data_IF_651030254881
#
_entry.id   IF_651030254881
#
_cell.length_a   1.000
_cell.length_b   1.000
_cell.length_c   1.000
_cell.angle_alpha   90.00
_cell.angle_beta   90.00
_cell.angle_gamma   90.00
#
_symmetry.space_group_name_H-M   'P 1'
#
loop_
_entity.id
_entity.type
_entity.pdbx_description
1 polymer ?
#
# COMPACT_ATOMS: atom_id res chain seq x y z
N UNK A 1 27.67 17.14 19.11
CA UNK A 1 26.73 16.00 20.17
C UNK A 1 25.89 17.02 21.21
N UNK A 2 24.42 17.03 20.29
CA UNK A 2 23.45 17.74 21.52
C UNK A 2 23.27 17.99 22.39
N UNK A 3 23.26 18.63 23.22
CA UNK A 3 23.08 18.85 24.76
C UNK A 3 21.72 18.00 24.99
N UNK A 4 20.75 17.67 24.44
CA UNK A 4 19.46 17.58 24.61
C UNK A 4 18.98 16.35 23.80
N UNK A 5 19.78 15.19 24.45
CA UNK A 5 19.37 13.75 23.38
C UNK A 5 17.62 13.43 23.12
N UNK A 6 16.34 14.14 24.40
CA UNK A 6 15.41 14.19 24.43
C UNK A 6 14.85 14.82 23.55
N UNK A 7 15.46 16.08 23.22
CA UNK A 7 14.22 16.98 21.73
C UNK A 7 14.99 16.07 20.70
N UNK A 8 15.99 15.32 20.36
CA UNK A 8 16.29 14.97 18.93
C UNK A 8 15.13 13.76 19.16
N UNK A 9 15.06 12.89 20.03
CA UNK A 9 14.01 11.97 19.60
C UNK A 9 12.20 11.93 19.60
N UNK A 10 11.89 13.25 20.18
CA UNK A 10 10.91 14.08 19.77
C UNK A 10 10.60 14.67 18.58
N UNK A 11 11.62 15.11 17.63
CA UNK A 11 11.65 15.04 16.47
C UNK A 11 11.37 13.75 15.58
N UNK A 12 12.07 12.74 16.00
CA UNK A 12 11.97 11.55 15.30
C UNK A 12 11.04 10.92 15.43
N UNK A 13 10.02 11.10 16.61
CA UNK A 13 8.68 10.27 16.37
C UNK A 13 7.81 11.55 15.82
N UNK A 14 8.01 13.25 15.91
CA UNK A 14 7.01 13.89 15.11
C UNK A 14 7.46 13.55 13.45
N UNK A 15 8.57 13.35 12.90
CA UNK A 15 8.86 13.07 11.62
C UNK A 15 7.87 11.66 11.66
N UNK A 16 8.44 10.48 12.36
CA UNK A 16 7.53 9.35 12.00
C UNK A 16 6.06 9.11 11.99
N UNK A 17 5.41 10.46 12.41
CA UNK A 17 4.05 10.92 13.05
C UNK A 17 3.56 11.31 11.33
N UNK A 18 4.69 12.86 10.99
CA UNK A 18 4.19 12.67 9.53
C UNK A 18 4.18 12.04 8.04
N UNK A 19 5.58 10.67 8.28
CA UNK A 19 5.37 9.98 7.22
C UNK A 19 4.11 8.50 7.62
N UNK A 20 3.23 8.81 8.93
CA UNK A 20 1.96 8.13 8.71
C UNK A 20 1.33 8.32 8.33
N UNK A 21 1.22 9.64 8.46
CA UNK A 21 -0.14 10.57 7.85
C UNK A 21 -0.07 10.18 6.49
N UNK A 22 1.40 10.46 5.79
CA UNK A 22 1.63 10.47 4.15
C UNK A 22 0.78 8.94 3.94
N UNK A 23 1.46 8.28 4.65
CA UNK A 23 1.14 6.80 4.08
C UNK A 23 -0.64 6.23 4.28
N UNK A 24 -1.15 6.79 5.61
CA UNK A 24 -2.55 6.63 5.35
C UNK A 24 -3.34 7.65 4.18
N UNK A 25 -2.91 8.61 3.96
CA UNK A 25 -3.57 9.78 3.07
C UNK A 25 -3.32 8.99 1.41
N UNK A 26 -2.05 8.25 1.48
CA UNK A 26 -1.88 7.44 0.15
C UNK A 26 -3.04 6.25 -0.09
N UNK A 27 -3.31 5.35 1.48
CA UNK A 27 -3.62 4.10 1.22
C UNK A 27 -5.24 4.67 0.73
N UNK A 28 -5.92 5.69 1.81
CA UNK A 28 -6.94 6.23 1.75
C UNK A 28 -7.04 6.66 -0.19
N UNK A 29 -6.16 6.84 -0.64
CA UNK A 29 -6.46 7.40 -2.17
C UNK A 29 -6.45 6.10 -3.08
N UNK A 30 -5.60 5.29 -2.18
CA UNK A 30 -5.49 4.36 -3.02
C UNK A 30 -6.92 2.96 -3.27
N UNK A 31 -7.41 2.99 -2.02
CA UNK A 31 -8.67 2.67 -1.90
C UNK A 31 -10.01 3.43 -2.76
N UNK A 32 -9.34 4.38 -2.94
CA UNK A 32 -10.30 5.33 -3.87
C UNK A 32 -10.32 4.58 -5.01
N UNK A 33 -9.15 4.98 -5.53
CA UNK A 33 -8.61 4.41 -7.06
C UNK A 33 -8.92 3.04 -7.34
N UNK A 34 -8.51 1.76 -6.73
CA UNK A 34 -9.45 0.87 -7.12
C UNK A 34 -11.25 0.84 -6.99
N UNK A 35 -11.61 1.93 -6.42
CA UNK A 35 -13.05 2.40 -6.73
C UNK A 35 -13.79 2.73 -7.79
N UNK A 36 -12.85 2.87 -8.66
CA UNK A 36 -12.72 3.56 -10.20
C UNK A 36 -12.46 2.19 -10.87
N UNK A 37 -12.28 1.01 -10.44
CA UNK A 37 -11.30 0.24 -11.68
C UNK A 37 -10.12 0.42 -11.92
N UNK A 38 -9.46 1.50 -11.83
CA UNK A 38 -8.19 1.81 -12.03
C UNK A 38 -7.11 1.09 -11.01
N UNK A 39 -7.05 -0.34 -11.72
CA UNK A 39 -5.78 -1.28 -10.48
C UNK A 39 -4.38 -0.85 -11.30
N UNK A 40 -3.94 0.26 -11.98
CA UNK A 40 -2.61 0.76 -12.28
C UNK A 40 -2.36 2.10 -11.62
N UNK A 41 -3.33 3.15 -11.72
CA UNK A 41 -3.25 3.93 -10.71
C UNK A 41 -2.85 3.73 -9.50
N UNK A 42 -3.49 2.86 -8.80
CA UNK A 42 -3.65 2.01 -7.55
C UNK A 42 -2.23 1.63 -7.16
N UNK A 43 -1.31 0.95 -8.44
CA UNK A 43 -0.19 0.19 -8.08
C UNK A 43 0.90 1.19 -7.95
N UNK A 44 0.84 2.50 -8.72
CA UNK A 44 1.74 3.85 -8.81
C UNK A 44 1.31 4.53 -7.44
N UNK A 45 0.84 4.36 -6.91
CA UNK A 45 -0.05 4.69 -5.05
C UNK A 45 1.04 3.27 -4.42
N UNK A 46 0.87 2.31 -4.76
CA UNK A 46 1.53 1.77 -3.92
C UNK A 46 3.28 1.15 -3.86
N UNK A 47 4.08 2.16 -5.23
CA UNK A 47 5.31 2.07 -4.88
C UNK A 47 5.67 3.24 -4.44
N UNK A 48 4.84 3.99 -3.92
CA UNK A 48 4.73 5.64 -3.28
C UNK A 48 4.82 4.89 -2.09
N UNK A 49 3.79 4.23 -1.53
CA UNK A 49 3.76 3.65 0.10
C UNK A 49 4.97 3.02 0.09
N UNK A 50 5.30 2.03 -0.68
CA UNK A 50 6.97 1.47 -0.42
C UNK A 50 7.73 2.06 0.05
N UNK A 51 8.09 3.47 -0.63
CA UNK A 51 9.08 4.58 -0.46
C UNK A 51 8.79 4.80 1.06
N UNK A 52 7.83 5.59 1.43
CA UNK A 52 7.21 5.97 2.82
C UNK A 52 7.72 4.48 4.28
N UNK A 53 7.17 3.50 3.63
CA UNK A 53 7.67 2.34 4.71
C UNK A 53 9.14 2.17 4.67
N UNK A 54 9.90 2.50 3.40
CA UNK A 54 11.53 2.06 4.26
C UNK A 54 11.55 3.75 4.66
N UNK A 55 11.23 4.63 4.38
CA UNK A 55 11.63 5.77 5.60
C UNK A 55 11.27 5.59 6.74
N UNK A 56 9.99 5.05 7.18
CA UNK A 56 9.92 4.54 8.78
C UNK A 56 10.63 3.46 8.89
N UNK A 57 10.67 2.62 8.51
CA UNK A 57 11.69 1.55 8.90
C UNK A 57 13.09 2.25 9.54
N UNK A 58 13.35 3.04 8.32
CA UNK A 58 15.23 3.58 8.69
C UNK A 58 14.98 4.40 10.01
N UNK A 59 13.89 5.37 10.13
CA UNK A 59 13.82 5.94 11.10
C UNK A 59 13.34 5.18 13.03
N UNK A 60 12.51 3.87 12.93
CA UNK A 60 12.62 3.12 13.72
C UNK A 60 13.83 2.48 14.05
N UNK A 61 15.04 2.17 13.35
CA UNK A 61 16.23 2.02 13.66
C UNK A 61 17.39 2.96 14.26
N UNK A 62 16.96 4.45 13.78
CA UNK A 62 17.56 5.40 14.68
C UNK A 62 16.58 5.74 15.69
N UNK A 63 15.76 5.66 16.19
CA UNK A 63 15.11 5.93 17.01
C UNK A 63 15.24 4.51 18.08
N UNK A 64 15.37 3.08 18.09
CA UNK A 64 16.16 1.86 18.77
C UNK A 64 17.00 2.45 19.30
N UNK A 65 17.89 3.48 18.63
CA UNK A 65 19.65 3.69 19.06
C UNK A 65 19.67 4.57 20.17
N UNK A 66 18.10 5.32 20.22
CA UNK A 66 18.43 6.49 21.05
C UNK A 66 17.56 6.39 21.98
N UNK A 67 16.47 5.45 22.02
CA UNK A 67 15.44 5.34 22.99
C UNK A 67 16.00 4.72 24.11
N UNK A 68 17.45 3.70 24.07
CA UNK A 68 17.96 3.22 25.08
C UNK A 68 18.43 4.44 26.51
N UNK A 69 18.20 5.53 26.06
CA UNK A 69 19.16 6.83 26.69
C UNK A 69 18.33 7.85 27.56
N UNK A 70 17.35 7.37 27.17
CA UNK A 70 16.46 8.89 26.89
C UNK A 70 15.83 8.56 28.02
N UNK A 71 15.24 9.19 29.05
CA UNK A 71 14.27 8.99 30.10
C UNK A 71 13.02 9.09 29.70
N UNK A 72 11.66 7.68 30.21
CA UNK A 72 10.63 8.23 29.08
C UNK A 72 9.94 9.99 29.36
N UNK A 73 9.80 10.73 28.83
CA UNK A 73 9.14 11.75 29.38
C UNK A 73 7.24 11.93 29.17
N UNK A 74 6.26 12.81 29.75
CA UNK A 74 5.13 12.84 29.23
C UNK A 74 4.59 13.17 28.08
N UNK A 75 5.92 14.29 27.51
CA UNK A 75 5.92 14.29 25.95
C UNK A 75 5.98 13.33 25.23
N UNK A 76 7.31 12.09 25.42
CA UNK A 76 7.41 11.17 24.39
C UNK A 76 6.09 10.02 24.70
N UNK A 77 5.52 9.73 25.74
CA UNK A 77 4.60 9.28 26.35
C UNK A 77 3.10 9.85 24.81
N UNK A 78 2.69 10.81 25.15
CA UNK A 78 2.07 11.20 23.89
C UNK A 78 2.25 11.56 22.77
N UNK A 79 3.30 11.65 22.14
CA UNK A 79 3.82 11.30 21.08
C UNK A 79 3.70 9.76 20.55
N UNK A 80 3.99 8.85 21.75
CA UNK A 80 3.82 7.43 21.00
C UNK A 80 2.44 7.00 21.75
N UNK A 81 1.81 7.36 22.31
CA UNK A 81 -0.08 7.30 21.77
C UNK A 81 -0.54 7.72 20.32
N UNK A 82 0.05 8.90 20.09
CA UNK A 82 -0.94 8.94 18.53
C UNK A 82 0.07 8.28 17.36
N UNK A 83 1.49 7.73 17.74
CA UNK A 83 1.59 7.12 16.74
C UNK A 83 1.01 5.48 17.01
N UNK A 84 0.84 5.28 17.73
CA UNK A 84 0.25 3.52 17.80
C UNK A 84 -0.97 3.91 17.77
N UNK A 85 -2.09 4.95 17.50
CA UNK A 85 -3.25 5.60 16.49
C UNK A 85 -3.27 5.38 15.59
N UNK A 86 -2.12 6.07 14.61
CA UNK A 86 -1.89 6.44 13.16
C UNK A 86 -1.06 4.79 12.78
N UNK A 87 -0.45 3.88 13.42
CA UNK A 87 -0.31 2.65 12.97
C UNK A 87 -1.55 1.61 13.20
N UNK A 88 -2.48 1.70 13.58
CA UNK A 88 -3.71 1.17 13.84
C UNK A 88 -4.51 1.56 12.87
N UNK A 89 -4.83 2.91 12.66
CA UNK A 89 -5.30 3.56 11.46
C UNK A 89 -4.58 2.74 9.82
N UNK A 90 -3.72 3.06 9.78
CA UNK A 90 -2.96 2.58 8.55
C UNK A 90 -3.00 1.32 8.45
N UNK A 91 -2.95 0.30 9.60
CA UNK A 91 -2.92 -1.00 9.26
C UNK A 91 -4.50 -1.76 8.47
N UNK A 92 -5.57 -0.98 9.11
CA UNK A 92 -6.80 -0.67 9.00
C UNK A 92 -6.97 -0.76 7.43
N UNK A 93 -6.43 0.37 7.02
CA UNK A 93 -6.64 1.23 5.90
C UNK A 93 -5.81 -0.02 4.66
N UNK A 94 -4.57 -0.63 5.28
CA UNK A 94 -3.51 -1.64 4.28
C UNK A 94 -4.68 -3.07 4.03
N UNK A 95 -5.61 -3.15 5.49
CA UNK A 95 -6.65 -4.53 5.29
C UNK A 95 -7.52 -4.43 3.82
N UNK A 96 -8.01 -3.10 3.83
CA UNK A 96 -9.15 -2.73 2.96
C UNK A 96 -8.61 -2.68 1.72
N UNK A 97 -7.43 -1.81 1.33
CA UNK A 97 -6.47 -1.82 0.45
C UNK A 97 -6.55 -3.41 -0.19
N UNK A 98 -5.83 -4.51 0.21
CA UNK A 98 -5.92 -6.28 -0.06
C UNK A 98 -6.33 -6.52 -0.23
N UNK A 99 -7.84 -6.33 0.50
CA UNK A 99 -9.45 -6.88 -0.08
C UNK A 99 -9.50 -6.64 -1.56
N UNK A 100 -9.66 -4.89 -1.89
CA UNK A 100 -10.03 -4.36 -3.00
C UNK A 100 -8.75 -4.79 -4.12
N UNK A 101 -7.52 -4.86 -4.00
CA UNK A 101 -7.06 -5.32 -4.91
C UNK A 101 -6.86 -6.71 -4.93
N UNK A 102 -7.69 -7.67 -4.31
CA UNK A 102 -8.31 -8.92 -4.31
C UNK A 102 -9.22 -8.66 -5.37
N UNK A 103 -10.19 -7.72 -5.10
CA UNK A 103 -11.75 -8.14 -5.72
C UNK A 103 -11.21 -7.34 -7.53
N UNK A 104 -10.36 -6.40 -7.77
CA UNK A 104 -9.82 -6.01 -8.77
C UNK A 104 -9.30 -6.86 -9.97
N UNK A 105 -8.34 -7.82 -9.00
CA UNK A 105 -7.89 -9.14 -9.52
C UNK A 105 -8.89 -10.05 -10.42
N UNK A 106 -9.72 -10.33 -9.26
CA UNK A 106 -10.39 -11.55 -10.06
C UNK A 106 -11.28 -11.24 -11.18
N UNK A 107 -11.93 -9.60 -11.21
CA UNK A 107 -12.77 -9.03 -12.39
C UNK A 107 -11.72 -8.85 -13.61
N UNK A 108 -10.30 -8.80 -13.21
CA UNK A 108 -9.44 -8.69 -14.66
C UNK A 108 -9.09 -9.94 -14.79
N UNK A 109 -9.41 -11.14 -14.03
CA UNK A 109 -8.99 -12.64 -14.61
C UNK A 109 -10.35 -12.87 -15.35
N UNK A 110 -10.95 -12.97 -14.74
CA UNK A 110 -12.70 -12.89 -15.62
C UNK A 110 -13.09 -12.28 -16.95
N UNK A 111 -12.36 -10.79 -17.58
CA UNK A 111 -12.37 -10.71 -18.55
C UNK A 111 -11.40 -11.08 -19.78
N UNK A 112 -9.74 -11.68 -18.68
CA UNK A 112 -9.31 -12.17 -19.98
C UNK A 112 -9.69 -13.70 -19.75
N UNK A 113 -10.35 -14.47 -19.15
CA UNK A 113 -11.01 -15.48 -19.68
C UNK A 113 -11.75 -15.51 -20.69
N UNK A 114 -12.47 -14.58 -20.61
CA UNK A 114 -13.96 -14.28 -21.54
C UNK A 114 -13.26 -13.99 -22.96
N UNK A 115 -11.64 -12.88 -23.03
CA UNK A 115 -11.21 -12.71 -24.32
C UNK A 115 -10.79 -13.62 -24.89
N UNK A 116 -10.03 -15.40 -24.05
CA UNK A 116 -9.01 -16.19 -24.33
C UNK A 116 -10.35 -17.05 -24.69
N UNK A 117 -10.99 -17.21 -24.34
CA UNK A 117 -12.37 -18.37 -24.79
C UNK A 117 -12.62 -17.67 -26.22
N UNK A 118 -13.11 -16.27 -26.65
CA UNK A 118 -13.39 -16.03 -27.68
C UNK A 118 -12.55 -15.92 -29.21
N UNK A 119 -10.94 -15.62 -28.79
CA UNK A 119 -10.28 -16.01 -29.14
C UNK A 119 -10.19 -17.88 -29.45
N UNK A 120 -10.46 -18.84 -29.00
CA UNK A 120 -10.38 -20.25 -28.87
C UNK A 120 -11.64 -20.33 -29.87
N UNK A 121 -12.47 -19.81 -29.99
CA UNK A 121 -13.93 -19.95 -30.57
C UNK A 121 -13.51 -19.56 -31.71
N UNK A 122 -13.26 -18.52 -32.06
CA UNK A 122 -12.32 -17.83 -33.32
C UNK A 122 -11.92 -18.72 -34.12
N UNK A 123 -10.53 -19.30 -33.32
CA UNK A 123 -9.89 -20.35 -33.85
C UNK A 123 -10.27 -22.04 -34.49
N UNK A 124 -11.47 -22.25 -33.59
CA UNK A 124 -12.13 -23.45 -33.38
C UNK A 124 -12.88 -22.86 -35.02
N UNK A 125 -13.81 -22.16 -35.10
CA UNK A 125 -14.94 -21.79 -36.06
C UNK A 125 -14.07 -21.71 -37.56
N UNK A 126 -13.15 -20.80 -37.29
CA UNK A 126 -12.06 -20.69 -38.97
C UNK A 126 -11.30 -21.93 -39.63
N UNK A 127 -11.06 -23.13 -38.48
CA UNK A 127 -10.30 -24.41 -38.79
C UNK A 127 -11.76 -25.28 -38.96
N UNK A 128 -12.92 -25.23 -39.09
CA UNK A 128 -14.20 -26.03 -39.24
C UNK A 128 -14.29 -25.52 -40.50
N UNK A 129 -14.52 -24.16 -40.74
CA UNK A 129 -14.36 -23.47 -42.46
C UNK A 129 -13.48 -24.14 -43.17
N UNK A 130 -12.47 -24.22 -43.36
CA UNK A 130 -11.67 -25.36 -44.42
C UNK A 130 -11.70 -26.62 -44.34
N UNK A 131 -12.63 -27.10 -43.46
CA UNK A 131 -13.21 -28.81 -43.63
C UNK A 131 -14.59 -28.54 -44.03
N UNK A 132 -15.35 -27.97 -44.11
CA UNK A 132 -16.18 -27.98 -44.86
C UNK A 132 -16.32 -26.75 -46.11
N UNK A 133 -15.53 -26.88 -46.89
CA UNK A 133 -15.24 -26.46 -48.04
C UNK A 133 -15.91 -27.19 -48.93
N UNK A 134 -16.81 -26.52 -49.66
CA UNK A 134 -17.55 -27.03 -50.48
C UNK A 134 -16.86 -27.57 -51.69
N UNK A 135 -16.92 -28.55 -52.17
CA UNK A 135 -16.51 -29.37 -53.78
C UNK A 135 -17.91 -29.22 -54.30
#
# INVERSE_FOLDING_TARGET
MSDYPDQNLIVLYGDKILLLDQLISNQKRQIEVFGFGDGEGAAKIEDSNLKVIQQLCSLDRLIEKMEETVPQTSQLIELTEVLFQKMEESRLLHSQTEKKMKETLKEYQKELNQVQVQIQLKRHLRQDYWKTGTC
#
